data_IF_674992494402
#
_entry.id   IF_674992494402
#
_cell.length_a   1.000
_cell.length_b   1.000
_cell.length_c   1.000
_cell.angle_alpha   90.00
_cell.angle_beta   90.00
_cell.angle_gamma   90.00
#
_symmetry.space_group_name_H-M   'P 1'
#
loop_
_entity.id
_entity.type
_entity.pdbx_description
1 polymer ?
#
# COMPACT_ATOMS: atom_id res chain seq x y z
N UNK A 1 22.81 7.26 -15.69
CA UNK A 1 21.96 8.92 -14.70
C UNK A 1 22.54 8.98 -13.27
N UNK A 2 23.15 9.55 -12.83
CA UNK A 2 23.72 9.50 -11.40
C UNK A 2 22.68 9.65 -10.60
N UNK A 3 22.37 8.44 -9.72
CA UNK A 3 21.61 8.61 -8.26
C UNK A 3 21.26 9.97 -7.43
N UNK A 4 20.87 10.99 -7.93
CA UNK A 4 20.35 12.05 -6.95
C UNK A 4 19.20 11.60 -6.24
N UNK A 5 19.55 11.32 -5.12
CA UNK A 5 18.39 11.06 -4.30
C UNK A 5 17.36 12.25 -4.03
N UNK A 6 16.26 11.96 -4.22
CA UNK A 6 15.19 13.01 -3.91
C UNK A 6 15.28 13.93 -3.31
N UNK A 7 15.35 14.91 -4.04
CA UNK A 7 15.51 16.50 -3.29
C UNK A 7 14.39 16.89 -1.80
N UNK A 8 13.05 15.68 -1.79
CA UNK A 8 12.51 15.86 -1.13
C UNK A 8 11.43 14.40 -0.56
N UNK A 9 11.69 14.33 0.85
CA UNK A 9 10.95 12.97 1.28
C UNK A 9 9.48 12.95 2.52
N UNK A 10 9.21 12.26 2.01
CA UNK A 10 7.72 12.21 3.09
C UNK A 10 7.64 11.03 3.50
N UNK A 11 6.94 10.96 4.87
CA UNK A 11 6.51 9.27 5.75
C UNK A 11 5.31 9.90 6.21
N UNK A 12 4.59 8.61 5.91
CA UNK A 12 3.11 8.54 6.53
C UNK A 12 3.52 7.63 7.79
N UNK A 13 2.13 7.74 8.16
CA UNK A 13 2.07 6.72 9.52
C UNK A 13 0.77 6.55 9.76
N UNK A 14 0.20 5.58 9.96
CA UNK A 14 -1.75 5.35 10.24
C UNK A 14 -1.82 4.93 12.05
N UNK A 15 -2.69 6.24 11.76
CA UNK A 15 -3.10 6.02 13.67
C UNK A 15 -4.65 5.15 13.49
N UNK A 16 -4.67 4.23 13.54
CA UNK A 16 -5.82 3.12 13.53
C UNK A 16 -7.14 3.29 14.63
N UNK A 17 -6.82 4.34 16.01
CA UNK A 17 -7.55 4.83 16.84
C UNK A 17 -8.42 6.05 16.17
N UNK A 18 -7.53 7.03 15.84
CA UNK A 18 -8.16 8.67 15.34
C UNK A 18 -8.44 8.61 13.86
N UNK A 19 -8.23 7.24 12.84
CA UNK A 19 -8.83 7.36 11.70
C UNK A 19 -8.35 8.48 10.61
N UNK A 20 -6.88 8.93 10.76
CA UNK A 20 -5.86 9.33 10.05
C UNK A 20 -4.86 8.39 9.53
N UNK A 21 -3.92 9.63 9.10
CA UNK A 21 -2.92 9.85 7.95
C UNK A 21 -1.87 10.60 8.34
N UNK A 22 -1.13 10.65 9.34
CA UNK A 22 -0.04 11.76 10.21
C UNK A 22 0.87 12.29 8.94
N UNK A 23 1.41 13.05 8.16
CA UNK A 23 2.16 13.81 7.20
C UNK A 23 3.59 14.06 8.03
N UNK A 24 4.80 13.56 7.55
CA UNK A 24 5.60 14.09 7.69
C UNK A 24 6.74 14.75 6.46
N UNK A 25 7.21 15.23 6.80
CA UNK A 25 8.56 15.63 5.72
C UNK A 25 10.30 14.68 6.63
N UNK A 26 10.88 14.36 5.67
CA UNK A 26 12.06 13.61 5.84
C UNK A 26 13.18 14.73 5.23
N UNK A 27 13.74 15.04 6.77
CA UNK A 27 15.26 15.53 5.66
C UNK A 27 15.98 14.63 5.53
N UNK A 28 16.21 15.12 4.25
CA UNK A 28 17.40 14.13 2.84
C UNK A 28 18.61 13.89 3.31
N UNK A 29 19.17 14.80 4.63
CA UNK A 29 20.56 14.96 5.48
C UNK A 29 21.01 13.82 6.03
N UNK A 30 20.03 13.43 7.13
CA UNK A 30 19.75 13.04 8.41
C UNK A 30 18.85 12.25 8.85
N UNK A 31 17.88 11.89 8.05
CA UNK A 31 17.02 11.21 7.86
C UNK A 31 15.87 12.16 9.28
N UNK A 32 16.01 13.02 9.73
CA UNK A 32 15.22 13.42 10.53
C UNK A 32 13.41 13.85 10.19
N UNK A 33 12.37 13.67 11.20
CA UNK A 33 11.57 13.91 10.57
C UNK A 33 10.42 15.04 11.23
N UNK A 34 9.84 16.17 10.30
CA UNK A 34 9.80 17.18 11.17
C UNK A 34 8.24 17.30 10.32
N UNK A 35 7.78 18.73 10.22
CA UNK A 35 6.50 19.39 9.96
C UNK A 35 6.76 19.27 8.34
N UNK A 36 5.91 19.30 7.46
CA UNK A 36 6.42 19.79 6.38
C UNK A 36 5.91 20.95 5.58
N UNK A 37 6.12 21.59 4.19
CA UNK A 37 6.72 23.13 4.70
C UNK A 37 5.20 23.97 4.20
N UNK A 38 5.13 24.77 5.15
CA UNK A 38 4.09 25.65 4.68
C UNK A 38 2.45 25.50 5.48
N UNK A 39 3.09 24.60 7.02
CA UNK A 39 1.94 24.39 8.05
C UNK A 39 3.30 24.09 9.39
N UNK A 40 2.60 24.59 10.33
CA UNK A 40 3.58 24.54 11.58
C UNK A 40 3.60 23.70 12.50
N UNK A 41 2.75 22.69 12.47
CA UNK A 41 2.75 21.16 12.90
C UNK A 41 2.85 20.23 12.04
N UNK A 42 2.92 19.06 12.33
CA UNK A 42 2.63 17.85 11.75
C UNK A 42 1.02 17.60 11.49
N UNK A 43 0.85 17.95 9.91
CA UNK A 43 -0.50 17.95 10.13
C UNK A 43 -1.46 16.05 9.44
N UNK A 44 -2.64 15.76 9.77
CA UNK A 44 -2.78 15.01 9.65
C UNK A 44 -3.94 14.90 8.55
N UNK A 45 -4.59 13.36 7.45
CA UNK A 45 -5.26 13.44 7.13
C UNK A 45 -6.51 12.31 7.24
N UNK A 46 -7.71 12.58 6.62
CA UNK A 46 -8.82 11.54 7.60
C UNK A 46 -8.66 10.63 7.12
N UNK A 47 -9.17 9.39 7.35
CA UNK A 47 -9.40 7.72 6.61
C UNK A 47 -11.13 7.71 6.80
N UNK A 48 -11.02 6.98 5.88
CA UNK A 48 -12.87 6.65 6.10
C UNK A 48 -13.03 5.83 6.97
N UNK A 49 -12.19 4.92 7.60
CA UNK A 49 -12.36 4.20 8.51
C UNK A 49 -11.01 3.61 9.12
N UNK A 50 -11.17 2.75 9.84
CA UNK A 50 -9.90 2.13 10.99
C UNK A 50 -8.31 1.43 9.85
N UNK A 51 -7.06 2.65 9.75
CA UNK A 51 -6.23 2.64 8.84
C UNK A 51 -5.67 1.11 9.62
N UNK A 52 -4.83 0.28 8.58
CA UNK A 52 -4.14 -0.09 9.47
C UNK A 52 -2.81 -0.44 8.68
N UNK A 53 -2.58 -0.50 7.37
CA UNK A 53 -1.29 -0.50 6.35
C UNK A 53 -1.66 0.79 5.74
N UNK A 54 0.04 1.10 5.08
CA UNK A 54 0.22 2.52 4.19
C UNK A 54 0.95 1.50 3.38
N UNK A 55 1.22 2.27 1.76
CA UNK A 55 2.22 1.57 0.81
C UNK A 55 1.52 3.19 -0.27
N UNK A 56 3.34 3.53 -0.64
CA UNK A 56 3.44 4.52 -1.40
C UNK A 56 4.43 3.91 -2.50
N UNK A 57 3.70 4.47 -3.90
CA UNK A 57 4.00 4.04 -4.98
C UNK A 57 5.43 4.34 -5.25
N UNK A 58 6.14 3.61 -6.06
CA UNK A 58 7.45 3.71 -6.19
C UNK A 58 8.02 4.98 -6.98
N UNK A 59 6.93 5.76 -7.47
CA UNK A 59 6.82 7.12 -8.05
C UNK A 59 6.37 8.18 -7.09
N UNK A 60 6.08 8.38 -5.93
CA UNK A 60 5.87 9.18 -5.18
C UNK A 60 4.36 10.35 -5.78
N UNK A 61 3.72 8.84 -5.73
CA UNK A 61 2.51 9.53 -7.23
C UNK A 61 1.16 9.39 -6.06
N UNK A 62 1.37 8.44 -5.42
CA UNK A 62 0.08 8.17 -4.56
C UNK A 62 0.17 7.42 -3.43
N UNK A 63 -0.53 7.23 -2.24
CA UNK A 63 -0.87 6.23 -1.20
C UNK A 63 -1.87 5.74 -1.18
N UNK A 64 -1.51 4.60 -0.85
CA UNK A 64 -2.55 3.43 -0.17
C UNK A 64 -2.65 3.30 0.92
N UNK A 65 -3.86 2.88 1.50
CA UNK A 65 -4.22 2.46 2.83
C UNK A 65 -5.53 1.81 2.96
N UNK A 66 -5.09 0.66 3.67
CA UNK A 66 -6.27 -0.04 4.04
C UNK A 66 -7.05 0.11 4.82
N UNK A 67 -8.32 -0.29 4.54
CA UNK A 67 -9.18 0.01 6.03
C UNK A 67 -9.74 -1.32 6.03
N UNK A 68 -9.90 -1.82 7.38
CA UNK A 68 -9.90 -3.05 8.35
C UNK A 68 -11.57 -3.14 8.63
N UNK A 69 -12.03 -2.50 8.98
CA UNK A 69 -13.85 -1.91 9.31
C UNK A 69 -14.49 -2.51 8.33
N UNK A 70 -14.63 -1.46 6.86
CA UNK A 70 -14.88 -1.50 6.31
C UNK A 70 -14.83 -2.28 4.55
N UNK A 71 -13.21 -2.45 4.71
CA UNK A 71 -13.25 -3.87 3.36
C UNK A 71 -12.74 -2.66 2.25
N UNK A 72 -12.05 -1.44 2.64
CA UNK A 72 -11.61 -0.65 1.75
C UNK A 72 -10.33 0.04 1.97
N UNK A 73 -9.98 0.46 0.20
CA UNK A 73 -8.83 0.82 0.44
C UNK A 73 -8.98 2.22 0.22
N UNK A 74 -8.39 3.37 0.56
CA UNK A 74 -8.32 4.43 0.64
C UNK A 74 -6.83 4.62 0.21
N UNK A 75 -7.16 5.66 -1.12
CA UNK A 75 -6.40 6.05 -1.96
C UNK A 75 -6.19 7.81 -2.24
N UNK A 76 -5.13 8.37 -1.56
CA UNK A 76 -4.61 9.66 -2.06
C UNK A 76 -3.65 10.04 -3.07
N UNK A 77 -3.46 11.10 -3.84
CA UNK A 77 -2.92 11.51 -4.76
C UNK A 77 -1.54 12.59 -3.76
N UNK A 78 -0.17 12.21 -3.95
CA UNK A 78 0.57 13.11 -2.95
C UNK A 78 1.37 14.35 -3.95
N UNK A 79 1.04 15.29 -3.19
CA UNK A 79 1.73 17.10 -3.57
C UNK A 79 2.97 17.22 -3.74
N UNK A 80 3.30 16.31 -5.14
CA UNK A 80 5.43 16.39 -4.65
C UNK A 80 5.34 17.57 -6.26
N UNK A 81 4.51 17.94 -6.95
CA UNK A 81 5.18 19.30 -7.47
C UNK A 81 4.00 20.26 -7.43
N UNK A 82 4.06 21.76 -7.36
CA UNK A 82 2.98 22.79 -7.52
C UNK A 82 2.29 23.00 -8.44
N UNK A 83 1.08 22.72 -7.80
CA UNK A 83 -0.38 22.90 -8.78
C UNK A 83 -1.02 23.93 -8.75
N UNK A 84 -1.22 24.78 -9.35
CA UNK A 84 -1.36 26.53 -9.14
C UNK A 84 -3.01 26.74 -8.59
N UNK A 85 -3.76 25.83 -8.52
CA UNK A 85 -5.50 25.95 -8.86
C UNK A 85 -5.44 25.40 -7.27
N UNK A 86 -4.87 25.49 -6.36
CA UNK A 86 -5.03 25.21 -5.03
C UNK A 86 -5.05 23.82 -4.53
N UNK A 87 -4.79 22.71 -5.33
CA UNK A 87 -4.56 21.53 -5.41
C UNK A 87 -3.68 21.32 -4.44
N UNK A 88 -2.01 21.14 -4.92
CA UNK A 88 -0.89 21.11 -4.28
C UNK A 88 -0.27 22.45 -4.30
N UNK A 89 -0.72 23.55 -3.62
CA UNK A 89 0.20 24.84 -3.32
C UNK A 89 1.49 24.56 -2.97
N UNK A 90 1.72 23.54 -2.35
CA UNK A 90 3.78 23.49 -1.95
C UNK A 90 3.73 21.91 -2.89
N UNK A 91 5.12 21.40 -3.18
CA UNK A 91 5.50 20.15 -3.14
C UNK A 91 5.73 19.35 -2.15
N UNK A 92 4.96 19.53 -1.04
CA UNK A 92 5.08 19.20 0.48
C UNK A 92 4.49 18.13 0.90
N UNK A 93 4.72 16.92 0.07
CA UNK A 93 3.97 16.17 0.41
C UNK A 93 2.27 15.73 0.90
N UNK A 94 1.57 16.73 1.01
CA UNK A 94 0.57 16.59 1.46
C UNK A 94 -0.34 15.94 0.99
N UNK A 95 -1.44 15.30 1.31
CA UNK A 95 -2.13 14.28 0.80
C UNK A 95 -3.29 14.93 0.25
N UNK A 96 -4.28 14.64 -0.68
CA UNK A 96 -5.61 14.94 -1.46
C UNK A 96 -6.23 13.53 -1.63
N UNK A 97 -7.24 14.22 -1.71
CA UNK A 97 -8.26 12.49 -2.17
C UNK A 97 -7.93 12.35 -3.48
N UNK A 98 -8.41 11.00 -3.95
CA UNK A 98 -8.43 9.90 -5.44
C UNK A 98 -9.77 10.44 -5.61
N UNK A 99 -10.06 10.82 -6.75
CA UNK A 99 -11.48 10.26 -6.96
C UNK A 99 -11.99 9.43 -7.33
N UNK A 100 -13.31 8.63 -6.66
CA UNK A 100 -13.64 7.68 -6.44
C UNK A 100 -13.78 6.49 -5.07
N UNK A 101 -12.52 6.98 -4.28
CA UNK A 101 -12.26 6.39 -2.93
C UNK A 101 -13.07 6.82 -2.21
N UNK A 102 -12.94 6.20 -0.98
CA UNK A 102 -12.37 4.65 -1.26
C UNK A 102 -12.75 3.59 -1.75
N UNK A 103 -11.80 2.61 -2.26
CA UNK A 103 -12.43 1.63 -3.29
C UNK A 103 -12.52 0.26 -2.98
N UNK A 104 -13.90 0.15 -2.77
CA UNK A 104 -14.29 -1.70 -2.20
C UNK A 104 -13.73 -3.01 -2.51
N UNK A 105 -12.77 -3.37 -1.44
CA UNK A 105 -12.76 -4.68 -1.93
C UNK A 105 -13.50 -6.16 -1.43
N UNK A 106 -13.51 -7.02 -2.41
CA UNK A 106 -14.21 -7.94 -2.15
C UNK A 106 -13.99 -9.22 -0.96
N UNK A 107 -15.19 -9.69 -0.45
CA UNK A 107 -15.00 -10.55 0.34
C UNK A 107 -15.28 -10.29 1.69
N UNK A 108 -15.28 -11.64 2.82
CA UNK A 108 -15.88 -11.53 4.38
C UNK A 108 -15.67 -9.91 4.52
N UNK A 109 -16.62 -9.58 4.94
CA UNK A 109 -16.23 -8.06 6.04
C UNK A 109 -15.49 -8.30 7.42
N UNK A 110 -14.27 -7.77 7.53
CA UNK A 110 -13.31 -7.53 8.29
C UNK A 110 -12.09 -8.30 8.43
N UNK A 111 -10.85 -7.36 8.08
CA UNK A 111 -9.87 -7.83 8.25
C UNK A 111 -9.07 -7.42 7.02
N UNK A 112 -9.16 -6.55 6.49
CA UNK A 112 -8.23 -6.10 5.70
C UNK A 112 -6.50 -5.57 6.07
N UNK A 113 -5.45 -6.28 6.29
CA UNK A 113 -4.13 -5.93 6.73
C UNK A 113 -3.32 -5.67 5.88
N UNK A 114 -2.32 -6.00 6.19
CA UNK A 114 -1.18 -5.28 4.87
C UNK A 114 -0.96 -5.33 3.82
N UNK A 115 -0.82 -4.60 2.60
CA UNK A 115 -0.90 -4.30 1.88
C UNK A 115 0.17 -3.10 0.96
N UNK A 116 1.00 -3.84 -0.26
CA UNK A 116 2.36 -3.78 -0.82
C UNK A 116 1.36 -2.89 -2.21
N UNK A 117 2.56 -1.82 -2.71
CA UNK A 117 2.38 -1.67 -4.48
C UNK A 117 3.73 -2.31 -5.05
N UNK A 118 3.63 -2.55 -6.23
CA UNK A 118 4.53 -3.21 -7.10
C UNK A 118 5.93 -2.48 -7.48
N UNK A 119 6.82 -3.51 -7.69
CA UNK A 119 7.76 -2.10 -8.25
C UNK A 119 8.12 -1.33 -9.42
N UNK A 120 6.80 -1.27 -9.76
CA UNK A 120 6.57 -0.71 -11.00
C UNK A 120 5.57 0.53 -11.17
N UNK A 121 4.94 0.78 -9.61
CA UNK A 121 3.94 1.14 -9.50
C UNK A 121 2.04 0.94 -10.63
N UNK A 122 2.33 0.02 -11.09
CA UNK A 122 1.31 -0.85 -11.46
C UNK A 122 0.32 -1.34 -11.17
N UNK A 123 0.07 -2.04 -9.92
CA UNK A 123 -0.83 -2.59 -9.05
C UNK A 123 -0.62 -2.48 -7.89
N UNK A 124 -1.37 -2.56 -6.61
CA UNK A 124 -1.31 -2.84 -5.48
C UNK A 124 -2.32 -4.12 -5.08
N UNK A 125 -1.59 -4.57 -3.87
CA UNK A 125 -1.99 -6.14 -3.23
C UNK A 125 -2.41 -6.04 -2.22
N UNK A 126 -3.61 -6.38 -1.24
CA UNK A 126 -4.05 -6.46 0.09
C UNK A 126 -4.27 -7.78 0.46
N UNK A 127 -4.00 -8.05 1.49
CA UNK A 127 -4.47 -9.13 2.51
C UNK A 127 -5.47 -9.01 3.27
N UNK A 128 -6.66 -9.88 3.01
CA UNK A 128 -7.46 -10.11 3.72
C UNK A 128 -7.40 -11.44 4.85
N UNK A 129 -6.98 -10.83 6.20
CA UNK A 129 -6.01 -11.49 7.12
C UNK A 129 -7.20 -12.62 8.22
N UNK A 130 -8.49 -12.29 7.44
CA UNK A 130 -9.68 -12.91 8.12
C UNK A 130 -10.45 -13.82 6.99
N UNK A 131 -10.15 -13.38 5.35
CA UNK A 131 -10.60 -13.74 4.87
C UNK A 131 -9.83 -15.46 4.36
N UNK A 132 -8.51 -14.99 4.69
CA UNK A 132 -7.74 -15.75 4.08
C UNK A 132 -7.51 -15.60 2.54
N UNK A 133 -7.43 -14.26 1.70
CA UNK A 133 -7.22 -14.16 0.47
C UNK A 133 -6.13 -12.73 0.32
N UNK A 134 -5.92 -13.05 -1.06
CA UNK A 134 -4.91 -12.00 -1.48
C UNK A 134 -6.03 -11.23 -2.59
N UNK A 135 -6.29 -9.70 -2.79
CA UNK A 135 -6.72 -9.40 -3.71
C UNK A 135 -6.17 -8.56 -4.95
N UNK A 136 -5.87 -8.00 -5.40
CA UNK A 136 -5.02 -7.27 -6.74
C UNK A 136 -6.20 -6.38 -6.97
N UNK A 137 -5.49 -5.31 -7.22
CA UNK A 137 -5.97 -3.97 -8.18
C UNK A 137 -5.05 -3.41 -8.82
N UNK A 138 -5.39 -3.20 -10.45
CA UNK A 138 -4.61 -2.04 -11.28
C UNK A 138 -4.84 -1.09 -10.96
N UNK A 139 -3.33 0.32 -10.88
CA UNK A 139 -3.70 1.53 -10.00
C UNK A 139 -3.63 2.06 -12.32
N UNK A 140 -4.70 3.26 -11.52
CA UNK A 140 -4.70 4.40 -12.64
C UNK A 140 -3.32 5.13 -12.61
N UNK A 141 -2.43 4.71 -13.89
CA UNK A 141 -1.43 6.11 -13.55
C UNK A 141 -1.30 7.28 -13.67
N UNK A 142 -2.90 7.80 -13.87
CA UNK A 142 -3.15 9.45 -14.03
C UNK A 142 -3.89 10.15 -12.92
N UNK A 143 -5.25 8.75 -12.33
CA UNK A 143 -5.77 9.34 -11.46
C UNK A 143 -5.72 8.61 -10.18
N UNK A 144 -4.90 7.57 -9.80
CA UNK A 144 -4.57 6.73 -8.67
C UNK A 144 -5.90 5.67 -8.36
N UNK A 145 -6.59 5.90 -9.12
CA UNK A 145 -7.89 5.11 -8.83
C UNK A 145 -7.83 3.79 -9.08
N UNK A 146 -8.50 2.57 -8.41
CA UNK A 146 -8.15 1.31 -8.22
C UNK A 146 -9.17 0.46 -8.94
N UNK A 147 -8.97 -0.75 -10.14
CA UNK A 147 -9.73 -1.44 -10.69
C UNK A 147 -9.39 -2.70 -10.35
N UNK A 148 -10.53 -3.59 -9.68
CA UNK A 148 -9.61 -4.92 -9.88
C UNK A 148 -9.35 -5.65 -10.45
N UNK A 149 -8.10 -6.58 -10.26
CA UNK A 149 -7.73 -7.70 -11.34
C UNK A 149 -8.66 -8.65 -11.75
N UNK A 150 -8.50 -9.45 -12.84
CA UNK A 150 -9.10 -10.86 -12.77
C UNK A 150 -8.02 -12.08 -13.17
N UNK A 151 -8.08 -12.87 -12.00
CA UNK A 151 -9.16 -12.70 -10.96
C UNK A 151 -8.66 -11.76 -9.79
N UNK A 152 -9.84 -11.36 -9.18
CA UNK A 152 -10.08 -10.11 -8.17
C UNK A 152 -9.31 -10.61 -7.26
N UNK A 153 -9.74 -12.11 -6.77
CA UNK A 153 -8.94 -12.64 -5.47
C UNK A 153 -8.26 -13.56 -5.40
N UNK A 154 -7.16 -14.38 -4.94
CA UNK A 154 -6.76 -15.80 -4.79
C UNK A 154 -6.66 -15.69 -3.23
N UNK A 155 -6.30 -17.31 -3.11
CA UNK A 155 -6.24 -17.90 -1.93
C UNK A 155 -4.54 -17.75 -1.08
N UNK A 156 -4.68 -17.40 0.14
CA UNK A 156 -3.89 -17.65 1.06
C UNK A 156 -3.74 -18.67 2.10
N UNK A 157 -3.08 -19.27 3.13
CA UNK A 157 -3.51 -19.61 4.00
C UNK A 157 -3.51 -19.18 5.25
N UNK A 158 -3.99 -20.14 6.19
CA UNK A 158 -4.75 -19.35 7.49
C UNK A 158 -4.04 -18.37 7.95
N UNK A 159 -4.41 -17.09 8.41
CA UNK A 159 -4.54 -15.85 9.17
C UNK A 159 -2.60 -15.59 8.35
N UNK A 160 -2.86 -14.73 7.62
CA UNK A 160 -1.83 -14.32 6.36
C UNK A 160 -1.61 -13.10 6.89
N UNK A 161 -0.12 -12.62 7.76
CA UNK A 161 0.59 -11.58 8.11
C UNK A 161 1.43 -10.96 7.51
N UNK A 162 2.05 -11.14 6.13
CA UNK A 162 3.31 -10.29 5.81
C UNK A 162 2.71 -10.55 4.07
N UNK A 163 3.51 -9.74 3.82
CA UNK A 163 3.24 -9.66 1.49
C UNK A 163 4.56 -9.07 1.41
N UNK A 164 5.35 -9.98 0.47
CA UNK A 164 6.66 -8.64 -0.03
C UNK A 164 6.61 -9.41 -1.96
N UNK A 165 7.05 -8.79 -2.42
CA UNK A 165 6.72 -8.64 -3.76
C UNK A 165 8.32 -8.98 -4.54
N UNK A 166 8.93 -9.52 -5.02
CA UNK A 166 10.23 -9.46 -5.32
C UNK A 166 10.38 -8.56 -6.55
N UNK A 167 11.67 -8.14 -6.41
CA UNK A 167 11.97 -6.29 -7.14
C UNK A 167 11.56 -6.67 -8.89
N UNK A 168 11.74 -7.87 -9.48
CA UNK A 168 11.48 -7.93 -10.94
C UNK A 168 9.98 -8.50 -11.03
N UNK A 169 9.20 -7.92 -10.35
CA UNK A 169 7.35 -8.29 -10.36
C UNK A 169 7.39 -9.54 -10.90
N UNK A 170 8.10 -10.75 -11.04
CA UNK A 170 7.70 -11.70 -11.10
C UNK A 170 6.97 -12.61 -10.06
N UNK A 171 7.32 -12.37 -9.21
CA UNK A 171 6.64 -13.41 -8.20
C UNK A 171 6.67 -12.41 -6.84
N UNK A 172 5.60 -13.16 -5.51
CA UNK A 172 5.43 -12.72 -4.31
C UNK A 172 5.08 -13.64 -3.67
N UNK A 173 4.63 -13.77 -2.52
CA UNK A 173 4.93 -14.46 -1.58
C UNK A 173 4.30 -13.86 -0.06
N UNK A 174 3.83 -14.48 0.65
CA UNK A 174 2.85 -14.05 1.79
C UNK A 174 2.93 -14.89 2.90
N UNK A 175 3.47 -14.56 4.17
CA UNK A 175 3.19 -15.80 5.43
C UNK A 175 2.14 -16.01 6.33
N UNK A 176 1.80 -17.11 6.61
CA UNK A 176 0.31 -17.63 6.86
C UNK A 176 0.55 -18.14 8.14
N UNK A 177 0.14 -17.06 9.33
CA UNK A 177 0.86 -17.80 10.91
C UNK A 177 -0.27 -18.88 11.21
N UNK A 178 -0.97 -19.38 10.97
CA UNK A 178 -1.96 -20.38 11.31
C UNK A 178 -1.57 -21.40 10.95
N UNK A 179 -1.19 -21.30 9.34
CA UNK A 179 -1.27 -22.70 8.76
C UNK A 179 0.41 -22.93 8.44
N UNK A 180 0.98 -22.33 9.40
CA UNK A 180 2.97 -22.56 9.57
C UNK A 180 3.42 -22.80 8.47
N UNK A 181 3.17 -21.85 6.95
CA UNK A 181 3.35 -21.56 5.69
C UNK A 181 3.79 -20.52 5.36
N UNK A 182 4.57 -20.95 3.99
CA UNK A 182 4.15 -19.43 2.79
C UNK A 182 3.55 -19.57 1.30
N UNK A 183 2.93 -18.87 1.03
CA UNK A 183 2.43 -19.35 -0.39
C UNK A 183 2.98 -18.05 -0.78
N UNK A 184 2.68 -18.69 -1.92
CA UNK A 184 3.23 -18.13 -3.43
C UNK A 184 3.14 -18.14 -4.44
N UNK A 185 2.98 -16.83 -5.11
CA UNK A 185 2.41 -16.13 -6.38
C UNK A 185 3.31 -16.25 -7.80
N UNK A 186 3.35 -16.56 -8.71
CA UNK A 186 3.89 -15.68 -10.03
C UNK A 186 3.06 -14.42 -10.41
N UNK A 187 3.54 -13.76 -10.74
CA UNK A 187 2.92 -12.81 -10.98
C UNK A 187 2.99 -12.55 -12.72
N UNK A 188 1.91 -11.90 -13.39
CA UNK A 188 2.03 -12.04 -14.88
C UNK A 188 1.99 -10.06 -15.12
N UNK A 189 3.17 -9.73 -15.62
CA UNK A 189 3.60 -8.86 -15.33
C UNK A 189 2.91 -7.81 -16.29
N UNK A 190 2.49 -8.00 -17.40
CA UNK A 190 1.47 -7.16 -18.41
C UNK A 190 0.07 -6.95 -17.73
N UNK A 191 -0.60 -7.73 -16.84
CA UNK A 191 -1.72 -8.09 -16.12
C UNK A 191 -1.93 -7.44 -14.73
N UNK A 192 -0.45 -7.77 -13.68
CA UNK A 192 -0.89 -8.01 -12.40
C UNK A 192 -0.92 -9.33 -11.61
N UNK A 193 -1.85 -10.14 -12.60
CA UNK A 193 -2.65 -11.18 -12.60
C UNK A 193 -1.62 -12.22 -11.11
N UNK A 194 -2.46 -13.36 -10.89
CA UNK A 194 -1.75 -13.59 -9.99
C UNK A 194 -2.56 -15.35 -10.35
N UNK A 195 -1.20 -15.82 -10.13
CA UNK A 195 -1.49 -17.50 -10.50
C UNK A 195 -1.01 -17.95 -8.99
N UNK A 196 -1.28 -19.14 -8.53
CA UNK A 196 -1.46 -19.44 -7.18
C UNK A 196 0.19 -20.84 -7.58
N UNK A 197 0.97 -20.54 -6.52
CA UNK A 197 1.95 -22.27 -7.07
C UNK A 197 1.63 -23.18 -5.45
N UNK A 198 2.59 -24.06 -5.72
CA UNK A 198 2.46 -24.54 -4.00
C UNK A 198 3.06 -24.30 -2.81
N UNK A 199 1.83 -24.14 -1.41
CA UNK A 199 2.32 -23.37 -0.82
C UNK A 199 3.93 -24.36 -0.03
N UNK A 200 4.70 -23.65 0.76
CA UNK A 200 5.81 -24.02 1.39
C UNK A 200 5.48 -24.33 2.87
N UNK A 201 5.77 -25.53 3.69
CA UNK A 201 5.66 -25.86 4.89
C UNK A 201 6.62 -24.57 5.83
N UNK A 202 6.49 -24.31 6.62
CA UNK A 202 7.37 -23.52 7.59
C UNK A 202 7.63 -24.68 8.98
N UNK A 203 8.12 -24.17 9.85
CA UNK A 203 8.04 -24.54 11.04
C UNK A 203 6.56 -24.40 12.04
N UNK A 204 6.94 -23.01 12.37
CA UNK A 204 5.80 -22.68 13.24
C UNK A 204 5.31 -21.18 12.98
N UNK A 205 4.45 -20.64 13.11
CA UNK A 205 4.05 -19.03 13.31
C UNK A 205 4.89 -18.09 12.00
N UNK A 206 4.90 -18.16 10.94
CA UNK A 206 5.81 -17.04 9.75
C UNK A 206 4.77 -15.98 10.08
N UNK A 207 5.65 -14.63 10.45
CA UNK A 207 5.13 -13.35 10.93
C UNK A 207 5.59 -12.74 9.69
N UNK A 208 7.12 -12.24 9.39
CA UNK A 208 7.63 -11.16 8.69
C UNK A 208 7.86 -11.99 7.16
N UNK A 209 8.12 -11.30 6.01
CA UNK A 209 9.15 -11.89 4.78
C UNK A 209 9.33 -10.68 4.33
N UNK A 210 10.52 -10.58 3.68
CA UNK A 210 11.41 -9.89 3.11
C UNK A 210 11.93 -10.62 1.55
N UNK A 211 12.09 -9.98 0.57
CA UNK A 211 12.24 -10.59 -0.86
C UNK A 211 13.76 -9.21 -1.76
N UNK A 212 14.44 -10.00 -2.31
CA UNK A 212 15.33 -9.05 -2.73
C UNK A 212 15.03 -9.73 -3.93
#
# INVERSE_FOLDING_TARGET
AGNNPPTSQFLYAVDSNNYVVWEFSVDTTTGALGTPQGVSTVPSFVTDAVPVAAAVDPCDRFLYVSDSLHNKINAYTICTTVIANGICPFANGRLNDVSGSPFAVSGSANGLGPLVVDPYGNNVYVLGTLSNTLSGFKISPVSGSLTALTPATVATGANPKSIAIRGDDNWMFVTNYQSASVSQYSITPATGALSVSSTITTDNYPFGVAVK
#
